data_IF_886201363797
#
_entry.id   IF_886201363797
#
_cell.length_a   1.000
_cell.length_b   1.000
_cell.length_c   1.000
_cell.angle_alpha   90.00
_cell.angle_beta   90.00
_cell.angle_gamma   90.00
#
_symmetry.space_group_name_H-M   'P 1'
#
loop_
_entity.id
_entity.type
_entity.pdbx_description
1 polymer ?
#
# COMPACT_ATOMS: atom_id res chain seq x y z
N UNK A 1 -5.51 3.52 -54.90
CA UNK A 1 -6.58 2.69 -55.29
C UNK A 1 -7.92 2.28 -54.35
N UNK A 2 -9.07 2.81 -54.23
CA UNK A 2 -10.00 2.53 -53.32
C UNK A 2 -10.07 2.64 -51.62
N UNK A 3 -11.01 3.24 -50.99
CA UNK A 3 -12.12 3.49 -51.02
C UNK A 3 -12.72 3.09 -50.68
N UNK A 4 -13.57 2.20 -49.02
CA UNK A 4 -14.75 2.61 -48.96
C UNK A 4 -15.21 3.16 -47.22
N UNK A 5 -16.40 3.87 -47.07
CA UNK A 5 -16.92 4.75 -46.19
C UNK A 5 -18.15 3.26 -46.07
N UNK A 6 -18.87 3.36 -44.58
CA UNK A 6 -20.28 2.71 -44.36
C UNK A 6 -20.67 3.30 -42.81
N UNK A 7 -21.11 4.55 -43.43
CA UNK A 7 -22.56 4.88 -42.50
C UNK A 7 -23.51 3.69 -42.45
N UNK A 8 -24.16 3.74 -41.23
CA UNK A 8 -25.35 3.56 -41.14
C UNK A 8 -26.26 3.93 -40.23
N UNK A 9 -27.18 4.74 -40.32
CA UNK A 9 -28.19 5.23 -40.25
C UNK A 9 -29.57 4.59 -40.19
N UNK A 10 -31.08 4.97 -39.34
CA UNK A 10 -32.02 4.29 -39.84
C UNK A 10 -32.37 3.08 -38.87
N UNK A 11 -33.70 2.99 -38.07
CA UNK A 11 -34.81 3.51 -37.97
C UNK A 11 -35.47 3.93 -36.85
N UNK A 12 -36.53 4.28 -36.89
CA UNK A 12 -37.62 4.96 -36.02
C UNK A 12 -38.91 3.98 -36.07
N UNK A 13 -39.57 4.48 -34.80
CA UNK A 13 -41.21 3.81 -34.49
C UNK A 13 -41.64 2.63 -33.93
N UNK A 14 -42.13 2.97 -32.42
CA UNK A 14 -43.34 2.60 -32.71
C UNK A 14 -44.47 2.87 -31.74
N UNK A 15 -45.52 3.93 -31.51
CA UNK A 15 -46.50 4.48 -30.22
C UNK A 15 -47.25 3.08 -30.17
N UNK A 16 -47.91 3.18 -29.18
CA UNK A 16 -48.91 2.46 -28.56
C UNK A 16 -49.79 3.26 -27.07
N UNK A 17 -50.91 3.84 -27.82
CA UNK A 17 -51.96 4.49 -26.71
C UNK A 17 -52.63 3.30 -27.01
N UNK A 18 -53.16 3.32 -25.33
CA UNK A 18 -54.30 2.06 -25.19
C UNK A 18 -55.38 3.05 -23.95
N UNK A 19 -56.23 3.25 -24.49
CA UNK A 19 -57.52 4.50 -23.72
C UNK A 19 -58.37 3.41 -23.28
N UNK A 20 -58.60 3.05 -22.18
CA UNK A 20 -60.11 2.37 -22.39
C UNK A 20 -60.76 2.23 -20.60
N UNK A 21 -61.69 3.02 -20.84
CA UNK A 21 -62.68 2.98 -19.46
C UNK A 21 -62.84 2.03 -18.60
N UNK A 22 -63.21 2.31 -17.44
CA UNK A 22 -64.32 2.36 -16.88
C UNK A 22 -64.65 2.02 -15.03
N UNK A 23 -65.05 2.65 -14.36
CA UNK A 23 -65.77 3.06 -13.36
C UNK A 23 -65.30 1.77 -12.35
N UNK A 24 -65.10 2.04 -10.75
CA UNK A 24 -65.60 1.94 -9.62
C UNK A 24 -64.96 2.42 -8.55
N UNK A 25 -65.83 3.92 -8.35
CA UNK A 25 -65.52 4.41 -7.08
C UNK A 25 -66.06 3.61 -5.68
N UNK A 26 -64.77 2.94 -4.87
CA UNK A 26 -64.47 2.90 -3.99
C UNK A 26 -64.34 4.06 -2.75
N UNK A 27 -65.20 3.91 -1.49
CA UNK A 27 -65.53 4.42 -0.50
C UNK A 27 -63.64 4.76 0.16
N UNK A 28 -63.39 6.07 0.71
CA UNK A 28 -62.52 6.28 1.52
C UNK A 28 -61.94 5.37 2.66
N UNK A 29 -61.04 4.50 2.41
CA UNK A 29 -60.87 3.99 4.26
C UNK A 29 -60.35 4.54 4.93
N UNK A 30 -60.44 5.00 6.41
CA UNK A 30 -59.88 5.57 7.21
C UNK A 30 -58.21 5.76 7.36
N UNK A 31 -58.02 6.68 7.30
CA UNK A 31 -56.25 6.80 6.99
C UNK A 31 -55.77 6.69 8.49
N UNK A 32 -55.06 5.49 8.61
CA UNK A 32 -54.06 5.19 9.24
C UNK A 32 -52.82 6.25 8.83
N UNK A 33 -52.18 7.16 10.02
CA UNK A 33 -51.06 7.78 9.91
C UNK A 33 -49.68 6.64 9.27
N UNK A 34 -49.24 6.65 7.87
CA UNK A 34 -48.39 5.80 7.86
C UNK A 34 -47.02 6.36 8.61
N UNK A 35 -46.17 6.18 9.55
CA UNK A 35 -45.46 6.61 9.90
C UNK A 35 -43.93 6.33 9.25
N UNK A 36 -43.52 7.70 8.45
CA UNK A 36 -42.14 7.47 7.63
C UNK A 36 -41.19 6.41 8.09
N UNK A 37 -41.17 5.43 7.23
CA UNK A 37 -40.09 4.71 7.41
C UNK A 37 -38.94 5.07 7.25
N UNK A 38 -38.36 5.60 7.59
CA UNK A 38 -36.66 6.32 8.05
C UNK A 38 -35.86 5.43 7.86
N UNK A 39 -35.21 5.52 5.85
CA UNK A 39 -34.38 4.73 5.77
C UNK A 39 -33.39 4.85 6.95
N UNK A 40 -32.88 3.64 6.56
CA UNK A 40 -31.90 2.92 7.61
C UNK A 40 -30.71 4.42 7.16
N UNK A 41 -29.95 4.55 8.61
CA UNK A 41 -29.04 6.02 8.19
C UNK A 41 -28.31 5.01 7.91
N UNK A 42 -27.63 6.01 6.84
CA UNK A 42 -26.32 5.27 6.15
C UNK A 42 -25.22 4.97 7.23
N UNK A 43 -24.83 3.63 7.02
CA UNK A 43 -23.29 3.37 8.00
C UNK A 43 -22.55 4.69 8.34
N UNK A 44 -22.61 4.96 9.65
CA UNK A 44 -21.17 5.88 10.64
C UNK A 44 -19.88 5.61 10.19
N UNK A 45 -19.25 5.75 8.80
CA UNK A 45 -18.41 5.03 8.36
C UNK A 45 -18.33 4.66 7.00
N UNK A 46 -16.68 4.12 7.16
CA UNK A 46 -16.15 3.04 5.54
C UNK A 46 -16.94 1.54 5.47
N UNK A 47 -17.50 1.27 5.06
CA UNK A 47 -17.59 -0.12 4.83
C UNK A 47 -15.84 -1.12 4.14
N UNK A 48 -15.67 -1.53 4.93
CA UNK A 48 -14.16 -2.69 4.24
C UNK A 48 -15.31 -4.12 4.42
N UNK A 49 -14.66 -4.92 2.70
CA UNK A 49 -15.67 -6.04 2.17
C UNK A 49 -14.35 -6.70 1.95
N UNK A 50 -14.31 -7.85 1.75
CA UNK A 50 -13.49 -8.84 1.43
C UNK A 50 -14.35 -10.00 0.54
N UNK A 51 -14.06 -9.98 -0.75
CA UNK A 51 -14.83 -11.33 -1.63
C UNK A 51 -16.39 -10.69 -1.76
N UNK A 52 -17.18 -9.41 -1.31
CA UNK A 52 -18.23 -9.25 -0.81
C UNK A 52 -18.85 -9.41 0.07
N UNK A 53 -18.12 -9.85 1.15
CA UNK A 53 -18.09 -9.89 2.64
C UNK A 53 -17.74 -8.81 3.29
N UNK A 54 -18.13 -8.40 4.67
CA UNK A 54 -17.98 -7.19 5.15
C UNK A 54 -17.46 -7.84 5.88
N UNK A 55 -16.70 -7.23 6.33
CA UNK A 55 -15.56 -7.44 7.27
C UNK A 55 -14.94 -6.88 8.52
N UNK A 56 -15.36 -5.33 8.30
CA UNK A 56 -14.84 -4.12 8.89
C UNK A 56 -15.87 -3.16 8.74
N UNK A 57 -16.28 -2.11 9.60
CA UNK A 57 -16.96 -0.58 9.44
C UNK A 57 -15.65 0.41 9.85
N UNK A 58 -15.44 0.93 9.17
CA UNK A 58 -13.99 2.08 10.17
C UNK A 58 -14.57 3.25 10.30
N UNK A 59 -15.05 3.80 11.60
CA UNK A 59 -15.73 4.80 11.70
C UNK A 59 -14.29 6.35 11.72
N UNK A 60 -14.57 7.55 11.58
CA UNK A 60 -13.89 8.74 11.24
C UNK A 60 -13.27 8.49 12.17
N UNK A 61 -13.11 8.25 13.63
CA UNK A 61 -12.50 8.46 14.72
C UNK A 61 -11.10 7.53 14.27
N UNK A 62 -11.40 6.16 14.26
CA UNK A 62 -10.51 5.11 13.07
C UNK A 62 -9.44 5.64 12.12
N UNK A 63 -9.94 6.09 11.51
CA UNK A 63 -9.99 6.63 10.34
C UNK A 63 -8.37 8.02 10.58
N UNK A 64 -8.90 9.08 11.47
CA UNK A 64 -7.76 9.46 12.15
C UNK A 64 -6.62 9.16 12.55
N UNK A 65 -6.31 8.05 12.84
CA UNK A 65 -5.19 7.23 13.35
C UNK A 65 -4.77 6.45 12.01
N UNK A 66 -4.86 6.86 10.31
CA UNK A 66 -4.61 6.25 9.02
C UNK A 66 -4.15 5.02 9.14
N UNK A 67 -5.22 4.27 9.37
CA UNK A 67 -5.06 2.58 9.12
C UNK A 67 -4.76 1.75 7.99
N UNK A 68 -3.87 1.34 8.14
CA UNK A 68 -3.41 0.58 7.27
C UNK A 68 -5.02 -0.51 6.65
N UNK A 69 -5.02 -0.30 5.51
CA UNK A 69 -6.09 -1.42 4.95
C UNK A 69 -6.35 -3.09 5.18
N UNK A 70 -4.81 -3.25 4.91
CA UNK A 70 -4.48 -4.79 5.26
C UNK A 70 -4.92 -4.93 6.81
N UNK A 71 -4.60 -4.11 7.84
CA UNK A 71 -5.01 -4.38 9.56
C UNK A 71 -6.19 -4.41 9.19
N UNK A 72 -6.99 -3.98 8.39
CA UNK A 72 -8.36 -4.01 9.27
C UNK A 72 -9.25 -5.16 7.97
N UNK A 73 -8.29 -6.32 7.99
CA UNK A 73 -8.55 -7.50 7.10
C UNK A 73 -8.39 -8.78 7.92
N UNK A 74 -9.19 -9.81 7.79
CA UNK A 74 -8.83 -10.92 8.81
C UNK A 74 -7.30 -11.64 8.01
N UNK A 75 -6.66 -12.18 9.11
CA UNK A 75 -5.44 -12.40 9.09
C UNK A 75 -4.50 -13.26 7.66
N UNK A 76 -5.51 -13.70 7.51
CA UNK A 76 -5.25 -15.02 6.14
C UNK A 76 -5.45 -14.38 5.02
N UNK A 77 -6.04 -12.71 5.31
CA UNK A 77 -6.11 -11.84 3.75
C UNK A 77 -5.71 -10.76 4.04
N UNK A 78 -4.45 -10.28 5.20
CA UNK A 78 -3.69 -9.29 4.67
C UNK A 78 -2.17 -9.10 3.86
N UNK A 79 -2.26 -10.43 3.36
CA UNK A 79 -1.39 -10.78 2.27
C UNK A 79 -1.42 -9.79 0.76
N UNK A 80 -1.07 -8.35 1.20
CA UNK A 80 -1.48 -7.86 -0.26
C UNK A 80 -1.05 -8.49 -1.60
N UNK A 81 0.35 -9.38 -1.67
CA UNK A 81 0.18 -10.02 -2.70
C UNK A 81 -1.23 -10.93 -2.95
N UNK A 82 -1.62 -11.39 -2.65
CA UNK A 82 -2.57 -12.44 -2.72
C UNK A 82 -3.71 -11.10 -3.24
N UNK A 83 -4.12 -9.75 -3.55
CA UNK A 83 -5.09 -8.80 -3.66
C UNK A 83 -5.22 -8.28 -5.37
N UNK A 84 -6.24 -9.42 -5.86
CA UNK A 84 -6.12 -9.26 -7.20
C UNK A 84 -7.04 -7.45 -7.49
N UNK A 85 -8.18 -7.04 -6.79
CA UNK A 85 -8.53 -5.87 -7.04
C UNK A 85 -8.91 -5.22 -5.87
N UNK A 86 -8.42 -3.82 -5.53
CA UNK A 86 -9.44 -2.98 -4.50
C UNK A 86 -10.37 -2.59 -5.48
N UNK A 87 -11.72 -2.08 -4.70
CA UNK A 87 -12.60 -1.41 -5.47
C UNK A 87 -13.15 -0.10 -4.19
N UNK A 88 -13.12 1.00 -4.96
CA UNK A 88 -13.20 2.00 -3.80
C UNK A 88 -14.66 2.55 -4.56
N UNK A 89 -15.74 2.72 -3.65
CA UNK A 89 -16.50 3.31 -3.41
C UNK A 89 -17.23 4.78 -3.04
N UNK A 90 -17.28 5.80 -3.98
CA UNK A 90 -17.07 7.13 -3.22
C UNK A 90 -18.65 7.78 -3.38
N UNK A 91 -19.05 8.96 -2.51
CA UNK A 91 -20.30 9.95 -2.42
C UNK A 91 -20.51 9.98 -4.39
N UNK A 92 -21.38 9.63 -4.23
CA UNK A 92 -21.85 9.46 -5.81
C UNK A 92 -22.13 8.36 -6.83
N UNK A 93 -21.10 7.29 -5.95
CA UNK A 93 -21.72 5.71 -6.43
C UNK A 93 -20.64 5.48 -7.71
N UNK A 94 -19.97 6.37 -7.60
CA UNK A 94 -18.46 6.20 -8.63
C UNK A 94 -17.16 5.08 -8.11
N UNK A 95 -17.19 3.96 -8.82
CA UNK A 95 -16.41 2.87 -8.40
C UNK A 95 -15.26 3.17 -9.30
N UNK A 96 -14.08 3.31 -8.13
CA UNK A 96 -12.56 3.44 -8.77
C UNK A 96 -12.07 2.32 -8.51
N UNK A 97 -11.08 0.83 -9.29
CA UNK A 97 -10.83 -0.17 -10.08
C UNK A 97 -8.92 0.36 -10.02
N UNK A 98 -8.37 -0.32 -8.80
CA UNK A 98 -6.73 -0.62 -8.14
C UNK A 98 -7.07 -2.17 -8.89
N UNK A 99 -6.01 -2.43 -10.29
CA UNK A 99 -5.69 -3.43 -10.33
C UNK A 99 -4.82 -4.42 -9.64
N UNK A 100 -4.44 -5.34 -9.11
CA UNK A 100 -3.17 -5.97 -8.25
C UNK A 100 -2.30 -5.28 -7.71
N UNK A 101 -3.18 -4.34 -6.83
CA UNK A 101 -1.95 -2.98 -6.40
C UNK A 101 -0.38 -3.55 -5.54
N UNK A 102 -0.42 -4.89 -5.60
CA UNK A 102 0.82 -4.85 -5.07
C UNK A 102 1.49 -5.29 -6.03
N UNK A 103 1.70 -5.80 -7.50
CA UNK A 103 2.33 -5.83 -8.72
C UNK A 103 2.31 -4.60 -9.11
N UNK A 104 1.52 -3.49 -9.13
CA UNK A 104 1.46 -2.22 -10.28
C UNK A 104 2.21 -1.25 -9.03
N UNK A 105 2.10 -1.38 -7.95
CA UNK A 105 2.51 -0.17 -6.72
C UNK A 105 3.64 -0.95 -5.73
N UNK A 106 5.00 -1.74 -6.54
CA UNK A 106 5.23 -2.34 -5.50
C UNK A 106 6.38 -1.92 -4.23
N UNK A 107 5.86 -1.21 -3.92
CA UNK A 107 6.62 -0.26 -2.58
C UNK A 107 5.43 0.49 -1.78
N UNK A 108 3.86 0.71 -2.43
CA UNK A 108 2.88 1.44 -1.95
C UNK A 108 2.16 0.67 -1.05
N UNK A 109 1.64 0.90 0.24
CA UNK A 109 0.69 0.50 0.81
C UNK A 109 -0.86 1.45 1.34
N UNK A 110 -1.83 0.26 1.17
CA UNK A 110 -2.82 1.03 1.11
C UNK A 110 -3.73 1.09 2.89
N UNK A 111 -4.02 2.69 2.98
CA UNK A 111 -4.68 3.41 4.07
C UNK A 111 -5.90 4.27 4.19
N UNK A 112 -6.21 4.42 4.76
CA UNK A 112 -7.64 4.67 5.32
C UNK A 112 -7.28 6.49 5.68
N UNK A 113 -7.30 7.19 5.86
CA UNK A 113 -7.02 8.86 6.34
C UNK A 113 -7.89 9.36 6.19
N UNK A 114 -8.07 11.08 7.07
CA UNK A 114 -9.06 11.85 6.91
C UNK A 114 -8.41 12.77 5.80
N UNK A 115 -9.36 13.02 4.58
CA UNK A 115 -9.27 13.47 3.56
C UNK A 115 -9.68 15.18 3.66
N UNK A 116 -9.54 15.52 2.53
CA UNK A 116 -10.40 17.12 2.86
C UNK A 116 -11.36 17.29 3.45
N UNK A 117 -11.68 18.68 4.25
CA UNK A 117 -13.07 18.40 5.14
C UNK A 117 -12.94 17.44 6.55
N UNK A 118 -12.17 17.10 6.44
CA UNK A 118 -11.96 15.52 7.41
C UNK A 118 -13.04 14.21 6.91
N UNK A 119 -13.36 14.24 5.27
CA UNK A 119 -13.99 13.27 4.81
C UNK A 119 -13.18 12.12 4.60
N UNK A 120 -13.81 10.75 5.22
CA UNK A 120 -13.20 9.53 5.34
C UNK A 120 -12.48 9.85 3.40
N UNK A 121 -11.20 9.40 3.24
CA UNK A 121 -10.55 9.14 1.98
C UNK A 121 -9.43 7.60 1.99
N UNK A 122 -8.99 7.00 0.56
CA UNK A 122 -8.23 6.08 0.43
C UNK A 122 -7.06 6.46 0.33
N UNK A 123 -6.08 6.13 0.24
CA UNK A 123 -4.63 6.47 -0.78
C UNK A 123 -4.11 5.12 -0.77
N UNK A 124 -2.68 5.14 -1.94
CA UNK A 124 -1.89 3.90 -1.87
C UNK A 124 -0.79 4.98 -1.13
N UNK A 125 -0.01 4.70 -0.07
CA UNK A 125 1.11 5.39 0.69
C UNK A 125 2.41 4.74 0.36
N UNK A 126 3.56 5.25 0.28
CA UNK A 126 4.86 4.97 0.64
C UNK A 126 5.02 5.12 1.92
N UNK A 127 5.15 3.99 2.71
CA UNK A 127 5.09 3.85 4.50
C UNK A 127 6.22 4.87 5.02
N UNK A 128 6.99 5.63 4.75
CA UNK A 128 7.43 6.70 5.41
C UNK A 128 6.40 7.90 5.16
N UNK A 129 5.82 8.31 4.25
CA UNK A 129 4.73 9.14 3.60
C UNK A 129 3.98 9.04 4.80
N UNK A 130 3.11 7.67 4.77
CA UNK A 130 2.33 7.04 5.82
C UNK A 130 2.18 7.30 7.45
N UNK A 131 3.67 7.05 7.82
CA UNK A 131 3.90 7.12 9.01
C UNK A 131 4.12 8.72 9.59
N UNK A 132 4.28 9.49 8.54
CA UNK A 132 3.93 11.08 8.69
C UNK A 132 3.05 11.67 8.59
N UNK A 133 2.05 10.83 8.20
CA UNK A 133 0.68 11.51 7.40
C UNK A 133 0.83 12.23 6.55
N UNK A 134 1.63 12.01 5.26
CA UNK A 134 1.43 12.66 3.96
C UNK A 134 1.24 12.16 2.99
N UNK A 135 1.82 12.45 1.49
CA UNK A 135 0.72 12.59 0.89
C UNK A 135 0.83 11.48 -0.22
N UNK A 136 -0.51 11.01 -0.11
CA UNK A 136 -0.95 9.56 -1.31
C UNK A 136 -0.09 9.48 -2.34
N UNK A 137 0.63 8.39 -3.12
CA UNK A 137 0.71 8.74 -4.45
C UNK A 137 -0.69 8.46 -5.42
N UNK A 138 -1.26 7.82 -4.96
CA UNK A 138 -2.68 7.49 -5.40
C UNK A 138 -3.83 7.63 -4.55
N UNK A 139 -5.09 8.26 -4.43
CA UNK A 139 -6.13 7.91 -3.93
C UNK A 139 -7.45 8.26 -4.14
N UNK A 140 -8.20 8.33 -3.53
CA UNK A 140 -9.81 8.88 -3.78
C UNK A 140 -10.55 9.24 -2.34
N UNK A 141 -11.30 10.25 -2.83
CA UNK A 141 -11.60 11.21 -1.58
C UNK A 141 -13.29 10.76 -1.52
N UNK A 142 -13.83 11.67 -0.15
CA UNK A 142 -15.04 11.29 0.14
C UNK A 142 -15.49 9.58 0.13
N UNK A 143 -15.05 8.87 0.99
CA UNK A 143 -15.33 7.21 0.27
C UNK A 143 -15.90 6.89 1.27
N UNK A 144 -17.01 5.61 0.55
CA UNK A 144 -18.12 5.38 0.76
C UNK A 144 -17.58 3.72 1.64
N UNK A 145 -16.97 3.10 1.01
CA UNK A 145 -16.45 1.40 1.06
C UNK A 145 -15.44 1.05 0.21
N UNK A 146 -14.84 0.19 0.64
CA UNK A 146 -13.65 -0.38 0.09
C UNK A 146 -13.89 -1.94 0.29
N UNK A 147 -14.08 -2.03 -1.32
CA UNK A 147 -14.06 -3.98 -1.39
C UNK A 147 -12.52 -4.81 -1.83
N UNK A 148 -12.03 -5.51 -1.44
CA UNK A 148 -11.22 -6.27 -1.62
C UNK A 148 -11.60 -7.24 -2.27
N UNK A 149 -11.01 -7.98 -3.77
CA UNK A 149 -11.24 -9.08 -4.11
C UNK A 149 -10.03 -9.91 -4.50
N UNK A 150 -9.98 -11.02 -3.46
CA UNK A 150 -8.48 -11.71 -3.60
C UNK A 150 -8.19 -12.06 -4.63
N UNK A 151 -7.33 -13.51 -4.94
CA UNK A 151 -6.94 -14.20 -6.02
C UNK A 151 -6.72 -15.40 -5.64
N UNK A 152 -7.82 -15.77 -6.51
CA UNK A 152 -7.78 -17.10 -6.19
C UNK A 152 -6.28 -18.31 -6.54
N UNK A 153 -5.67 -17.64 -7.56
CA UNK A 153 -4.44 -18.45 -8.10
C UNK A 153 -3.20 -18.24 -6.83
N UNK A 154 -3.45 -19.80 -5.87
CA UNK A 154 -2.06 -20.25 -5.04
C UNK A 154 -0.64 -20.08 -5.90
N UNK A 155 -0.16 -18.64 -5.83
CA UNK A 155 1.69 -19.33 -5.91
C UNK A 155 2.01 -18.14 -6.80
N UNK A 156 2.77 -17.58 -7.03
CA UNK A 156 3.97 -16.37 -7.42
C UNK A 156 3.65 -14.61 -6.81
N UNK A 157 3.07 -14.70 -5.67
CA UNK A 157 3.14 -13.33 -5.16
C UNK A 157 4.56 -13.26 -4.02
N UNK A 158 5.11 -14.44 -4.11
CA UNK A 158 5.79 -15.07 -3.41
C UNK A 158 6.83 -13.92 -2.07
N UNK A 159 7.49 -12.74 -2.70
CA UNK A 159 8.34 -12.16 -2.38
C UNK A 159 8.47 -10.99 -1.02
N UNK A 160 7.43 -10.28 -0.95
CA UNK A 160 7.25 -9.35 -0.40
C UNK A 160 6.58 -9.61 1.69
N UNK A 161 5.86 -10.48 1.45
CA UNK A 161 5.15 -10.74 2.39
C UNK A 161 5.24 -12.09 3.10
N UNK A 162 6.51 -12.07 4.04
CA UNK A 162 6.18 -13.31 4.97
C UNK A 162 5.54 -12.95 6.65
N UNK A 163 4.83 -13.78 6.40
CA UNK A 163 3.49 -12.93 7.83
C UNK A 163 4.50 -12.92 8.73
N UNK A 164 5.02 -11.60 8.94
CA UNK A 164 5.31 -10.23 10.36
C UNK A 164 4.44 -9.53 10.61
N UNK A 165 4.41 -9.05 11.71
CA UNK A 165 3.68 -8.05 12.06
C UNK A 165 3.94 -6.70 11.13
N UNK A 166 2.60 -5.86 11.18
CA UNK A 166 3.35 -4.78 10.25
C UNK A 166 3.90 -3.61 11.25
N UNK A 167 4.40 -3.35 11.30
CA UNK A 167 5.89 -2.36 11.76
C UNK A 167 5.59 -1.29 11.64
N UNK A 168 5.47 0.01 12.59
CA UNK A 168 5.63 1.58 12.41
C UNK A 168 6.47 1.49 12.12
N UNK A 169 7.17 2.28 10.92
CA UNK A 169 8.79 2.59 10.78
C UNK A 169 9.57 3.53 11.69
N UNK A 170 8.49 4.12 12.43
CA UNK A 170 8.93 5.10 13.23
C UNK A 170 10.06 4.36 14.33
N UNK A 171 9.43 3.47 14.70
CA UNK A 171 9.56 2.61 15.81
C UNK A 171 10.81 1.38 16.00
N UNK A 172 11.31 1.54 14.20
CA UNK A 172 11.90 -0.08 14.19
C UNK A 172 13.42 1.08 14.85
N UNK A 173 14.45 -0.11 15.20
CA UNK A 173 15.61 -0.17 15.94
C UNK A 173 16.37 -0.65 15.09
N UNK A 174 17.44 -0.40 14.59
CA UNK A 174 18.81 -1.05 14.37
C UNK A 174 20.10 -0.25 14.53
N UNK A 175 20.84 -1.77 15.29
CA UNK A 175 21.63 -1.67 16.40
C UNK A 175 23.11 -1.75 15.73
N UNK A 176 23.89 -0.67 15.77
CA UNK A 176 25.33 -0.60 15.12
C UNK A 176 26.15 -0.99 16.00
N UNK A 177 26.79 -1.96 16.11
CA UNK A 177 27.88 -2.43 16.74
C UNK A 177 29.51 -1.67 16.40
N UNK A 178 30.61 -1.50 17.07
CA UNK A 178 31.36 -0.84 17.10
C UNK A 178 32.43 -1.23 17.30
N UNK A 179 33.89 -1.50 17.36
CA UNK A 179 34.60 -1.07 18.25
C UNK A 179 34.26 -0.64 19.64
N UNK A 180 34.49 0.67 19.09
CA UNK A 180 34.21 1.79 19.84
C UNK A 180 33.06 1.47 21.21
N UNK A 181 32.02 0.55 21.40
CA UNK A 181 30.45 0.01 21.67
C UNK A 181 29.08 0.40 20.64
N UNK A 182 28.09 -0.15 21.38
CA UNK A 182 27.00 -0.35 20.54
C UNK A 182 26.27 1.25 20.85
N UNK A 183 25.49 1.27 19.29
CA UNK A 183 24.27 2.47 19.28
C UNK A 183 23.38 1.76 18.54
N UNK A 184 21.81 2.20 18.75
CA UNK A 184 20.80 2.28 18.45
C UNK A 184 20.58 3.58 17.07
N UNK A 185 20.19 3.36 15.92
CA UNK A 185 19.62 4.07 14.82
C UNK A 185 18.15 4.20 15.34
N UNK A 186 17.43 4.61 15.56
CA UNK A 186 15.82 4.61 15.57
C UNK A 186 15.23 4.74 14.03
N UNK A 187 13.87 4.05 13.85
CA UNK A 187 13.39 4.18 12.62
C UNK A 187 12.92 6.19 12.33
N UNK A 188 12.85 6.72 13.68
CA UNK A 188 12.41 7.99 13.49
C UNK A 188 13.53 8.95 12.69
N UNK A 189 14.98 8.56 13.34
CA UNK A 189 16.23 9.22 13.00
C UNK A 189 16.58 9.09 11.37
N UNK A 190 16.07 7.50 10.92
CA UNK A 190 16.36 7.05 10.35
C UNK A 190 15.42 7.93 8.73
N UNK A 191 14.63 7.73 9.45
CA UNK A 191 13.47 8.52 8.36
C UNK A 191 13.62 10.00 8.06
N UNK A 192 14.78 11.02 8.93
CA UNK A 192 15.15 12.16 8.70
C UNK A 192 16.21 12.31 7.17
N UNK A 193 16.86 11.17 7.41
CA UNK A 193 17.92 10.83 6.47
C UNK A 193 17.12 11.02 4.66
N UNK A 194 17.48 11.51 3.71
CA UNK A 194 16.82 11.58 2.31
C UNK A 194 17.06 10.56 1.34
N UNK A 195 15.87 9.69 1.39
CA UNK A 195 15.59 8.78 0.40
C UNK A 195 15.86 8.97 -1.21
N UNK A 196 17.13 8.27 -1.56
CA UNK A 196 17.09 8.16 -2.57
C UNK A 196 16.91 7.22 -4.00
N UNK A 197 16.72 7.14 -5.07
CA UNK A 197 16.40 5.97 -6.11
C UNK A 197 17.48 4.89 -5.71
N UNK A 198 17.06 3.90 -5.80
CA UNK A 198 18.00 2.42 -5.69
C UNK A 198 18.66 2.74 -7.26
N UNK A 199 20.26 1.84 -7.31
CA UNK A 199 20.50 1.74 -8.58
C UNK A 199 20.48 1.21 -9.53
N UNK A 200 19.73 1.91 -10.66
CA UNK A 200 18.77 0.97 -11.99
C UNK A 200 17.41 1.05 -11.71
N UNK A 201 17.00 1.37 -10.49
CA UNK A 201 15.68 1.94 -10.22
C UNK A 201 15.03 3.27 -9.94
N UNK A 202 14.10 4.02 -11.05
CA UNK A 202 13.60 5.39 -10.62
C UNK A 202 12.85 5.32 -9.24
N UNK A 203 11.67 4.14 -9.08
CA UNK A 203 10.42 3.93 -8.32
C UNK A 203 10.95 3.87 -7.00
N UNK A 204 11.75 2.78 -6.69
CA UNK A 204 12.14 2.12 -5.47
C UNK A 204 13.20 3.17 -4.59
N UNK A 205 12.60 3.91 -3.41
CA UNK A 205 13.21 4.74 -2.70
C UNK A 205 13.86 4.09 -1.53
N UNK A 206 15.07 4.45 -0.89
CA UNK A 206 15.45 3.69 0.25
C UNK A 206 17.18 4.53 0.70
N UNK A 207 18.05 4.06 0.77
CA UNK A 207 19.52 4.42 1.24
C UNK A 207 20.67 3.69 0.79
N UNK A 208 21.70 4.01 0.65
CA UNK A 208 22.56 3.24 0.14
C UNK A 208 23.33 2.83 2.03
N UNK A 209 23.79 2.25 2.24
CA UNK A 209 24.41 1.44 3.13
C UNK A 209 25.29 2.60 4.10
N UNK A 210 25.75 3.23 3.23
CA UNK A 210 27.14 3.72 3.36
C UNK A 210 26.70 5.25 4.28
N UNK A 211 25.53 5.83 3.34
CA UNK A 211 24.82 6.31 3.66
C UNK A 211 23.97 6.52 5.19
N UNK A 212 23.88 5.04 5.84
CA UNK A 212 23.34 5.10 7.23
C UNK A 212 24.50 4.94 7.86
N UNK A 213 25.84 4.11 7.29
CA UNK A 213 26.35 4.09 8.73
C UNK A 213 27.62 5.31 8.54
N UNK A 214 26.97 6.37 7.54
CA UNK A 214 27.65 7.93 7.80
C UNK A 214 26.73 8.50 8.52
N UNK A 215 25.73 8.11 8.47
CA UNK A 215 24.79 9.13 9.78
C UNK A 215 24.69 8.80 11.22
N UNK A 216 24.97 7.18 11.62
CA UNK A 216 25.53 6.79 12.69
C UNK A 216 27.06 7.09 12.81
N UNK A 217 28.18 8.13 12.52
CA UNK A 217 29.55 8.32 12.73
C UNK A 217 30.39 7.09 12.54
N UNK A 218 29.65 6.06 11.66
CA UNK A 218 30.65 4.77 11.30
C UNK A 218 31.40 5.58 9.79
N UNK A 219 32.73 5.82 10.19
CA UNK A 219 33.61 6.09 8.93
C UNK A 219 34.84 5.21 8.53
N UNK A 220 34.81 4.13 9.36
CA UNK A 220 36.06 2.81 8.38
C UNK A 220 35.37 1.43 9.30
N UNK A 221 35.68 0.43 8.36
CA UNK A 221 35.54 -0.74 8.33
C UNK A 221 35.99 -1.53 7.30
N UNK A 222 36.58 -2.45 7.56
CA UNK A 222 36.92 -3.69 6.37
C UNK A 222 36.31 -4.66 6.72
N UNK A 223 34.95 -5.06 7.06
CA UNK A 223 33.96 -6.21 7.15
C UNK A 223 32.96 -5.59 7.85
N UNK A 224 31.29 -6.15 7.14
CA UNK A 224 30.34 -5.80 7.81
C UNK A 224 29.19 -6.86 7.88
N UNK A 225 28.98 -7.64 8.95
CA UNK A 225 27.83 -8.29 9.05
C UNK A 225 26.89 -7.80 9.91
N UNK A 226 25.59 -8.05 8.29
CA UNK A 226 24.53 -7.64 8.90
C UNK A 226 23.53 -8.66 9.07
N UNK A 227 22.68 -8.74 10.22
CA UNK A 227 21.92 -9.67 10.67
C UNK A 227 20.82 -9.28 11.30
N UNK A 228 19.68 -10.01 10.61
CA UNK A 228 18.40 -10.06 10.55
C UNK A 228 17.90 -10.37 11.62
N UNK A 229 16.24 -10.46 11.97
CA UNK A 229 15.82 -10.76 13.71
C UNK A 229 15.79 -12.46 13.51
N UNK A 230 16.15 -13.48 12.37
CA UNK A 230 16.14 -14.63 12.60
C UNK A 230 17.37 -15.18 12.37
N UNK A 231 18.62 -14.31 12.78
CA UNK A 231 19.57 -14.53 12.81
C UNK A 231 20.71 -14.67 11.54
N UNK A 232 19.65 -14.89 10.74
CA UNK A 232 20.64 -14.95 9.18
C UNK A 232 21.41 -13.79 8.86
N UNK A 233 22.89 -14.03 8.61
CA UNK A 233 23.73 -13.07 8.30
C UNK A 233 24.41 -12.53 7.09
N UNK A 234 24.04 -11.71 6.47
CA UNK A 234 25.13 -11.36 4.98
C UNK A 234 26.59 -10.50 5.79
N UNK A 235 26.96 -11.20 5.12
CA UNK A 235 28.28 -10.15 4.98
C UNK A 235 29.11 -9.85 3.77
N UNK A 236 29.31 -8.33 4.17
CA UNK A 236 29.88 -7.56 2.86
C UNK A 236 31.34 -6.94 3.51
N UNK A 237 31.86 -7.15 2.48
CA UNK A 237 33.57 -6.73 2.24
C UNK A 237 33.22 -5.15 1.91
N UNK A 238 35.00 -4.86 2.16
CA UNK A 238 34.86 -2.92 1.89
C UNK A 238 34.90 -2.98 0.34
N UNK A 239 35.06 -4.08 -0.59
CA UNK A 239 34.79 -3.66 -1.71
C UNK A 239 32.98 -3.90 -2.27
N UNK A 240 32.41 -4.46 -1.25
CA UNK A 240 30.63 -4.50 -2.29
C UNK A 240 30.56 -3.35 -1.41
N UNK A 241 31.13 -1.87 -1.04
CA UNK A 241 30.81 -0.72 -0.64
C UNK A 241 31.15 0.54 -1.64
N UNK A 242 32.08 0.07 -2.63
CA UNK A 242 32.66 0.62 -3.86
C UNK A 242 31.17 1.17 -4.83
N UNK A 243 31.02 2.61 -4.42
CA UNK A 243 29.81 2.94 -5.54
C UNK A 243 29.58 2.59 -6.93
N UNK A 244 31.10 2.58 -7.42
CA UNK A 244 31.17 2.57 -8.67
C UNK A 244 30.75 0.98 -9.29
N UNK A 245 31.10 -0.36 -8.29
CA UNK A 245 30.67 -1.49 -8.82
C UNK A 245 29.47 -2.43 -7.86
N UNK A 246 29.43 -1.49 -6.62
CA UNK A 246 28.61 -2.00 -5.83
C UNK A 246 28.11 -1.21 -4.74
N UNK A 247 26.41 -1.31 -4.56
CA UNK A 247 25.72 0.00 -3.70
C UNK A 247 25.13 -1.57 -2.64
N UNK A 248 25.38 -2.07 -1.45
CA UNK A 248 23.94 -2.01 -0.58
C UNK A 248 23.05 -1.26 -0.57
N UNK A 249 21.99 -1.60 -0.83
CA UNK A 249 20.86 -0.63 -0.38
C UNK A 249 19.82 -1.17 0.39
N UNK A 250 19.79 -0.22 1.23
CA UNK A 250 18.90 -0.29 2.17
C UNK A 250 17.13 0.40 1.73
N UNK A 251 16.37 -0.68 1.90
CA UNK A 251 14.91 -0.14 1.64
C UNK A 251 13.89 -0.31 2.30
N UNK A 252 12.85 0.43 3.14
CA UNK A 252 11.77 -0.12 3.56
C UNK A 252 10.92 -1.10 2.84
N UNK A 253 10.59 -2.32 3.13
CA UNK A 253 9.34 -2.93 2.64
C UNK A 253 8.06 -2.62 2.80
N UNK A 254 7.11 -3.26 2.47
CA UNK A 254 5.49 -2.84 3.13
C UNK A 254 5.32 -3.50 4.04
N UNK A 255 6.22 -4.33 5.25
CA UNK A 255 5.83 -4.58 6.27
C UNK A 255 6.58 -3.69 7.45
N UNK A 256 7.26 -2.47 7.02
CA UNK A 256 7.98 -1.34 7.43
C UNK A 256 9.38 -2.07 7.84
N UNK A 257 9.94 -3.21 7.87
CA UNK A 257 10.89 -3.71 7.87
C UNK A 257 12.24 -3.40 7.03
N UNK A 258 13.54 -3.34 7.48
CA UNK A 258 14.45 -2.99 6.79
C UNK A 258 14.78 -3.91 5.71
N UNK A 259 15.21 -4.17 4.19
CA UNK A 259 15.29 -4.84 3.22
C UNK A 259 16.64 -4.51 3.15
N UNK A 260 17.74 -5.48 2.90
CA UNK A 260 19.09 -4.93 2.18
C UNK A 260 19.45 -5.58 1.06
N UNK A 261 19.30 -5.16 -0.40
CA UNK A 261 19.81 -5.76 -1.71
C UNK A 261 21.00 -5.08 -1.91
N UNK A 262 21.98 -5.51 -2.14
CA UNK A 262 23.36 -5.42 -2.94
C UNK A 262 23.21 -5.77 -4.26
N UNK A 263 23.31 -4.23 -4.97
CA UNK A 263 23.48 -4.37 -6.23
C UNK A 263 24.87 -4.43 -6.92
N UNK A 264 25.35 -5.33 -7.62
CA UNK A 264 26.29 -5.30 -8.46
C UNK A 264 26.30 -4.44 -9.89
N UNK A 265 27.62 -3.96 -10.42
CA UNK A 265 27.19 -3.39 -11.77
C UNK A 265 28.17 -4.37 -12.76
N UNK A 266 26.99 -4.43 -14.19
CA UNK A 266 27.47 -5.70 -14.73
C UNK A 266 27.23 -4.53 -16.13
N UNK A 267 28.22 -4.60 -16.47
CA UNK A 267 28.18 -3.36 -17.77
C UNK A 267 27.85 -2.16 -17.40
N UNK A 268 26.88 -1.47 -18.47
CA UNK A 268 26.42 -0.36 -17.55
C UNK A 268 24.90 -0.67 -16.98
N UNK A 269 24.62 -2.48 -16.58
CA UNK A 269 23.24 -2.39 -15.99
C UNK A 269 23.96 -2.86 -14.49
N UNK A 270 22.65 -2.84 -13.68
CA UNK A 270 22.67 -3.33 -12.35
C UNK A 270 21.65 -4.25 -11.53
N UNK A 271 22.64 -5.34 -11.44
CA UNK A 271 22.02 -6.79 -11.12
C UNK A 271 22.45 -6.98 -9.50
N UNK A 272 21.10 -7.82 -9.28
CA UNK A 272 21.07 -8.09 -7.67
C UNK A 272 21.96 -8.95 -7.37
N UNK A 273 22.89 -9.08 -6.36
CA UNK A 273 24.00 -9.77 -5.76
C UNK A 273 23.97 -10.35 -4.36
N UNK A 274 22.90 -9.88 -3.69
CA UNK A 274 22.98 -10.42 -2.05
C UNK A 274 21.83 -9.51 -2.04
N UNK A 275 20.53 -10.12 -0.65
CA UNK A 275 19.34 -10.08 -0.02
C UNK A 275 19.63 -10.77 1.77
N UNK A 276 19.21 -9.52 2.27
CA UNK A 276 18.88 -9.60 3.70
C UNK A 276 17.68 -8.97 4.39
N UNK A 277 16.81 -9.76 5.08
CA UNK A 277 15.23 -9.48 4.82
C UNK A 277 14.80 -9.08 6.26
N UNK A 278 14.84 -7.86 6.50
CA UNK A 278 14.75 -7.43 7.98
C UNK A 278 15.99 -7.32 9.05
N UNK A 279 16.88 -6.39 8.45
CA UNK A 279 18.15 -5.90 8.95
C UNK A 279 17.73 -5.51 10.43
N UNK A 280 18.23 -5.81 11.42
CA UNK A 280 18.17 -5.53 12.98
C UNK A 280 19.36 -5.16 13.32
N UNK A 281 20.89 -5.58 12.52
CA UNK A 281 21.75 -5.56 13.65
C UNK A 281 22.75 -5.24 12.57
N UNK A 282 23.94 -4.45 12.63
CA UNK A 282 24.69 -4.49 12.11
C UNK A 282 26.46 -4.49 12.64
N UNK A 283 27.11 -5.37 12.42
CA UNK A 283 28.36 -5.57 13.53
C UNK A 283 29.70 -5.02 12.28
N UNK A 284 30.43 -4.02 12.55
CA UNK A 284 31.64 -3.21 12.34
C UNK A 284 32.97 -3.99 12.30
N UNK A 285 33.66 -4.32 11.95
CA UNK A 285 34.60 -5.06 11.54
C UNK A 285 35.90 -4.71 10.88
N UNK A 286 36.92 -4.16 11.54
CA UNK A 286 37.96 -3.23 11.58
C UNK A 286 39.56 -3.89 10.69
#
# INVERSE_FOLDING_TARGET
MSTRIALFALAAALVACGKGDDKKKAEPAPTTGSAEVKAPAAPAGVGVYVDGKQVATVTDAQISAWPRLDSLVPAENQRLGTWDSINLTSEGGKATAIAKPSASHPDLVPALYPGEGGAPAFGLFDPVELAKHGKPSLGETKLQAVSIKLSMASGHGGNDHQGGDIQDPTKLELIIKTPKGEQTVTGAKLLEVQRVPAPGEEEAKGWPLAVILDHAGVKGYQKLLLTDGKETALTLEKGDLDEKVSVPYVKLNRQGALRVTVYKKHGESWQRGGDLRGLVYIEVQK
#
